data_IF_344074927585
#
_entry.id   IF_344074927585
#
_cell.length_a   1.000
_cell.length_b   1.000
_cell.length_c   1.000
_cell.angle_alpha   90.00
_cell.angle_beta   90.00
_cell.angle_gamma   90.00
#
_symmetry.space_group_name_H-M   'P 1'
#
loop_
_entity.id
_entity.type
_entity.pdbx_description
1 polymer ?
#
# COMPACT_ATOMS: atom_id res chain seq x y z
N UNK A 1 7.14 0.27 -23.91
CA UNK A 1 7.77 0.19 -22.09
C UNK A 1 8.78 0.93 -21.79
N UNK A 2 8.96 1.67 -20.58
CA UNK A 2 9.97 2.93 -20.23
C UNK A 2 11.66 1.79 -19.75
N UNK A 3 12.11 2.78 -20.54
CA UNK A 3 13.45 1.74 -20.19
C UNK A 3 14.18 1.67 -19.22
N UNK A 4 13.73 2.73 -18.06
CA UNK A 4 13.91 2.33 -16.71
C UNK A 4 13.46 1.59 -15.85
N UNK A 5 12.54 0.55 -16.30
CA UNK A 5 11.63 -0.45 -16.06
C UNK A 5 12.30 -1.50 -15.95
N UNK A 6 12.51 -2.22 -15.11
CA UNK A 6 12.49 -3.73 -14.64
C UNK A 6 11.87 -4.61 -14.01
N UNK A 7 11.53 -5.67 -14.69
CA UNK A 7 10.05 -6.89 -13.99
C UNK A 7 11.37 -7.75 -13.37
N UNK A 8 10.98 -7.89 -11.80
CA UNK A 8 11.25 -8.83 -11.55
C UNK A 8 9.82 -10.13 -11.07
N UNK A 9 10.28 -11.35 -11.44
CA UNK A 9 9.35 -12.53 -11.02
C UNK A 9 9.43 -12.94 -9.57
N UNK A 10 8.97 -12.68 -8.40
CA UNK A 10 8.72 -13.23 -7.00
C UNK A 10 7.77 -14.18 -7.09
N UNK A 11 7.42 -15.29 -6.62
CA UNK A 11 6.31 -16.15 -6.72
C UNK A 11 6.19 -16.45 -5.14
N UNK A 12 6.78 -15.90 -4.17
CA UNK A 12 6.45 -15.81 -3.00
C UNK A 12 7.60 -14.92 -2.03
N UNK A 13 6.53 -13.71 -2.31
CA UNK A 13 6.98 -12.71 -1.27
C UNK A 13 7.16 -12.74 -0.18
N UNK A 14 6.70 -14.15 0.52
CA UNK A 14 8.29 -14.10 2.11
C UNK A 14 9.54 -14.66 2.20
N UNK A 15 9.92 -14.93 0.46
CA UNK A 15 11.07 -15.39 0.16
C UNK A 15 12.03 -14.52 -0.70
N UNK A 16 11.94 -13.19 -0.97
CA UNK A 16 12.03 -11.73 -1.57
C UNK A 16 14.00 -11.55 -0.84
N UNK A 17 14.62 -12.14 0.22
CA UNK A 17 16.02 -12.37 0.02
C UNK A 17 16.55 -13.00 -0.94
N UNK A 18 16.18 -14.33 -1.63
CA UNK A 18 16.65 -15.27 -2.28
C UNK A 18 17.19 -14.23 -3.61
N UNK A 19 16.04 -12.85 -4.06
CA UNK A 19 16.36 -12.23 -5.01
C UNK A 19 17.79 -10.77 -4.31
N UNK A 20 17.89 -10.70 -3.17
CA UNK A 20 18.98 -9.96 -3.29
C UNK A 20 19.66 -8.91 -3.63
N UNK A 21 20.34 -9.19 -4.71
CA UNK A 21 21.13 -8.84 -5.67
C UNK A 21 20.58 -8.07 -6.77
N UNK A 22 19.08 -8.71 -6.78
CA UNK A 22 18.55 -8.43 -8.07
C UNK A 22 17.97 -6.47 -7.72
N UNK A 23 17.60 -6.75 -6.03
CA UNK A 23 16.76 -5.71 -5.35
C UNK A 23 17.85 -4.47 -4.29
N UNK A 24 19.00 -4.71 -5.00
CA UNK A 24 20.02 -3.90 -4.55
C UNK A 24 19.89 -2.77 -5.00
N UNK A 25 20.31 -1.46 -3.62
CA UNK A 25 20.15 0.03 -4.28
C UNK A 25 18.89 0.48 -4.39
N UNK A 26 17.72 -0.06 -3.87
CA UNK A 26 16.70 0.74 -4.14
C UNK A 26 16.33 1.47 -2.97
N UNK A 27 15.91 3.01 -3.18
CA UNK A 27 15.85 4.01 -1.93
C UNK A 27 14.57 3.64 -1.47
N UNK A 28 13.33 3.54 -2.15
CA UNK A 28 11.88 3.49 -1.63
C UNK A 28 11.22 2.19 -2.38
N UNK A 29 10.61 1.43 -1.65
CA UNK A 29 9.40 0.28 -1.34
C UNK A 29 7.95 0.99 -1.48
N UNK A 30 6.94 0.53 -2.73
CA UNK A 30 5.73 1.39 -2.71
C UNK A 30 5.04 -0.16 -2.79
N UNK A 31 4.70 -0.79 -1.35
CA UNK A 31 3.99 -2.07 -1.67
C UNK A 31 2.63 -2.26 -1.67
N UNK A 32 1.88 -1.86 -2.97
CA UNK A 32 0.78 -2.10 -3.46
C UNK A 32 -0.05 -3.40 -3.95
N UNK A 33 0.37 -4.73 -3.51
CA UNK A 33 0.08 -5.72 -3.62
C UNK A 33 -1.16 -6.19 -2.22
N UNK A 34 -2.03 -6.32 -2.92
CA UNK A 34 -3.46 -7.24 -2.07
C UNK A 34 -4.60 -7.49 -2.37
N UNK A 35 -5.03 -8.21 -2.19
CA UNK A 35 -6.40 -8.83 -2.16
C UNK A 35 -7.03 -8.34 -1.73
N UNK A 36 -8.55 -8.51 -2.25
CA UNK A 36 -10.23 -8.80 -1.63
C UNK A 36 -10.09 -9.08 -0.42
N UNK A 37 -11.35 -9.10 0.47
CA UNK A 37 -11.25 -9.72 1.52
C UNK A 37 -12.40 -10.50 1.30
N UNK A 38 -13.23 -10.29 0.40
CA UNK A 38 -14.53 -11.11 -0.31
C UNK A 38 -14.54 -12.41 -0.39
N UNK A 39 -15.16 -13.07 0.79
CA UNK A 39 -15.41 -14.63 0.70
C UNK A 39 -13.83 -15.25 1.00
N UNK A 40 -13.29 -14.43 1.99
CA UNK A 40 -12.19 -14.68 2.76
C UNK A 40 -12.18 -15.23 3.93
N UNK A 41 -11.71 -16.15 4.59
CA UNK A 41 -11.71 -16.40 6.10
C UNK A 41 -10.48 -15.50 6.48
N UNK A 42 -10.42 -15.24 7.72
CA UNK A 42 -9.49 -14.37 8.33
C UNK A 42 -8.44 -14.75 8.34
N UNK A 43 -7.96 -16.43 8.73
CA UNK A 43 -6.55 -17.11 8.79
C UNK A 43 -5.88 -16.78 7.36
N UNK A 44 -6.23 -16.95 6.17
CA UNK A 44 -6.07 -16.44 4.79
C UNK A 44 -5.73 -15.63 4.26
N UNK A 45 -6.63 -14.49 4.80
CA UNK A 45 -6.70 -12.93 4.82
C UNK A 45 -4.98 -12.46 5.44
N UNK A 46 -5.03 -13.11 6.99
CA UNK A 46 -4.12 -11.96 7.50
C UNK A 46 -2.58 -12.86 7.18
N UNK A 47 -2.52 -14.14 6.27
CA UNK A 47 -1.71 -14.88 5.66
C UNK A 47 -1.23 -13.81 4.35
N UNK A 48 -2.11 -13.62 3.59
CA UNK A 48 -1.97 -12.64 2.54
C UNK A 48 -1.21 -11.47 3.21
N UNK A 49 -2.39 -10.77 3.26
CA UNK A 49 -2.04 -9.16 3.85
C UNK A 49 -0.97 -8.65 4.98
N UNK A 50 -0.69 -9.57 6.15
CA UNK A 50 -0.06 -9.08 6.89
C UNK A 50 1.60 -9.87 7.47
N UNK A 51 1.12 -11.09 7.29
CA UNK A 51 2.66 -12.18 7.07
C UNK A 51 3.27 -11.99 5.90
N UNK A 52 2.55 -11.90 4.55
CA UNK A 52 3.20 -11.95 3.54
C UNK A 52 3.55 -10.08 3.45
N UNK A 53 3.00 -9.12 3.66
CA UNK A 53 3.75 -7.99 3.73
C UNK A 53 4.95 -7.34 5.21
N UNK A 54 4.82 -7.96 6.24
CA UNK A 54 5.70 -8.24 6.81
C UNK A 54 7.15 -8.85 6.85
N UNK A 55 6.92 -10.33 5.88
CA UNK A 55 8.18 -10.74 5.84
C UNK A 55 9.11 -10.04 4.44
N UNK A 56 8.16 -9.42 3.57
CA UNK A 56 8.64 -8.83 2.93
C UNK A 56 9.58 -7.46 2.79
N UNK A 57 8.95 -6.61 4.03
CA UNK A 57 9.44 -5.57 4.43
C UNK A 57 10.75 -5.55 5.31
N UNK A 58 10.69 -6.74 5.97
CA UNK A 58 11.76 -7.40 7.18
C UNK A 58 13.09 -7.82 5.78
N UNK A 59 13.21 -8.76 4.88
CA UNK A 59 13.67 -8.79 3.65
C UNK A 59 14.56 -7.54 2.72
N UNK A 60 13.56 -6.53 2.62
CA UNK A 60 14.25 -5.41 2.45
C UNK A 60 14.88 -4.80 3.34
N UNK A 61 14.53 -4.90 4.58
CA UNK A 61 15.27 -4.18 5.69
C UNK A 61 16.67 -4.81 6.20
N UNK A 62 16.85 -6.08 5.60
CA UNK A 62 17.85 -6.80 5.79
C UNK A 62 18.68 -6.56 4.30
N UNK A 63 18.48 -6.22 3.62
CA UNK A 63 19.19 -5.05 2.42
C UNK A 63 19.83 -4.32 2.46
N UNK A 64 19.03 -2.72 2.68
CA UNK A 64 19.19 -1.58 2.86
C UNK A 64 18.36 -1.19 4.09
N UNK A 65 18.55 -1.00 5.05
CA UNK A 65 18.03 -0.33 6.53
C UNK A 65 17.64 0.88 6.14
N UNK A 66 18.33 1.61 5.15
CA UNK A 66 17.91 3.56 4.74
C UNK A 66 16.87 2.94 3.73
N UNK A 67 16.35 2.39 3.59
CA UNK A 67 15.15 2.16 2.39
C UNK A 67 13.53 2.93 3.16
N UNK A 68 12.69 3.19 2.27
CA UNK A 68 11.68 4.01 2.45
C UNK A 68 10.35 2.79 2.56
N UNK A 69 9.53 2.74 2.95
CA UNK A 69 8.58 1.73 2.96
C UNK A 69 7.01 2.59 2.47
N UNK A 70 6.66 2.37 1.68
CA UNK A 70 4.61 2.86 1.68
C UNK A 70 4.27 1.46 1.63
N UNK A 71 3.44 1.59 2.25
CA UNK A 71 2.06 0.41 2.51
C UNK A 71 0.88 1.22 2.02
N UNK A 72 -0.02 0.37 1.22
CA UNK A 72 -1.50 0.62 0.59
C UNK A 72 -2.14 0.01 1.28
N UNK A 73 -3.15 0.67 2.83
CA UNK A 73 -3.82 -0.19 3.50
C UNK A 73 -5.39 0.05 2.44
N UNK A 74 -5.69 1.34 2.91
CA UNK A 74 -7.64 1.53 2.91
C UNK A 74 -8.37 2.70 3.94
N UNK A 75 -8.83 3.52 3.33
CA UNK A 75 -9.52 3.85 4.17
C UNK A 75 -10.63 2.96 5.37
N UNK A 76 -10.76 3.34 6.28
CA UNK A 76 -11.40 3.10 7.57
C UNK A 76 -10.50 1.45 7.96
N UNK A 77 -9.11 1.43 7.76
CA UNK A 77 -8.29 0.54 8.39
C UNK A 77 -8.38 1.06 9.96
N UNK A 78 -8.69 -0.01 10.88
CA UNK A 78 -8.81 0.08 12.15
C UNK A 78 -7.35 -0.25 12.96
N UNK A 79 -6.49 0.88 13.49
CA UNK A 79 -5.46 0.80 14.23
C UNK A 79 -5.26 0.24 15.52
N UNK A 80 -7.00 0.17 16.35
CA UNK A 80 -7.01 -0.26 17.30
C UNK A 80 -6.66 -2.02 17.51
N UNK A 81 -7.47 -2.01 16.37
CA UNK A 81 -7.18 -3.50 16.25
C UNK A 81 -8.03 -4.71 17.02
N UNK A 82 -9.30 -3.56 17.45
CA UNK A 82 -10.42 -4.31 18.14
C UNK A 82 -11.84 -4.10 17.72
N UNK A 83 -12.10 -3.56 16.17
CA UNK A 83 -13.56 -3.74 15.59
C UNK A 83 -13.91 -5.03 15.00
N UNK A 84 -15.44 -4.56 14.50
CA UNK A 84 -16.02 -6.07 14.00
C UNK A 84 -15.60 -6.23 12.86
N UNK A 85 -14.81 -5.68 12.50
CA UNK A 85 -14.20 -5.69 10.79
C UNK A 85 -13.53 -6.20 10.69
N UNK A 86 -13.10 -7.78 10.19
CA UNK A 86 -11.81 -8.68 9.86
C UNK A 86 -10.59 -7.65 9.08
N UNK A 87 -11.30 -7.32 8.23
CA UNK A 87 -10.31 -6.77 7.03
C UNK A 87 -9.42 -5.68 7.82
N UNK A 88 -9.83 -4.71 7.85
CA UNK A 88 -9.89 -3.68 8.62
C UNK A 88 -8.53 -3.37 9.96
N UNK A 89 -9.19 -4.51 10.98
CA UNK A 89 -8.08 -4.59 11.99
C UNK A 89 -6.73 -5.62 11.55
N UNK A 90 -6.81 -6.13 10.28
CA UNK A 90 -5.75 -6.88 10.07
C UNK A 90 -5.07 -6.15 9.05
N UNK A 91 -5.68 -5.39 8.50
CA UNK A 91 -4.74 -4.02 7.95
C UNK A 91 -4.25 -2.77 8.81
N UNK A 92 -4.96 -2.70 9.94
CA UNK A 92 -4.73 -1.84 11.07
C UNK A 92 -3.35 -2.15 11.90
N UNK A 93 -3.64 -3.74 12.23
CA UNK A 93 -2.44 -4.97 13.00
C UNK A 93 -1.04 -4.45 11.81
N UNK A 94 -1.01 -4.62 10.07
CA UNK A 94 0.00 -4.37 9.55
C UNK A 94 0.65 -3.11 9.70
N UNK A 95 -0.36 -1.69 9.54
CA UNK A 95 0.58 -0.65 9.89
C UNK A 95 1.25 -0.33 11.05
N UNK A 96 0.36 -0.89 12.20
CA UNK A 96 1.20 -0.55 13.90
C UNK A 96 2.15 -1.47 13.50
N UNK A 97 2.74 -2.82 12.79
CA UNK A 97 3.71 -3.16 13.26
C UNK A 97 4.78 -2.98 11.80
N UNK A 98 4.24 -2.51 11.02
CA UNK A 98 5.38 -1.48 10.17
C UNK A 98 5.70 -0.57 10.12
N UNK A 99 5.03 0.43 11.28
CA UNK A 99 5.30 1.61 12.38
C UNK A 99 6.68 1.18 13.25
N UNK A 100 6.88 -0.04 13.72
CA UNK A 100 7.62 -0.57 14.50
C UNK A 100 9.18 -0.74 13.99
N UNK A 101 9.01 -0.74 12.70
CA UNK A 101 10.07 -1.66 11.89
C UNK A 101 11.21 -0.09 11.70
N UNK A 102 12.44 -0.37 11.64
CA UNK A 102 13.57 0.63 11.64
C UNK A 102 13.73 1.06 10.08
N UNK A 103 12.68 1.46 9.24
CA UNK A 103 12.55 2.36 8.11
C UNK A 103 12.64 3.62 8.48
N UNK A 104 13.46 4.32 7.55
CA UNK A 104 14.39 5.69 7.00
C UNK A 104 12.96 6.52 6.91
N UNK A 105 11.86 5.88 6.44
CA UNK A 105 10.52 6.79 6.46
C UNK A 105 9.34 5.46 5.86
N UNK A 106 8.19 5.56 7.16
CA UNK A 106 7.43 4.18 6.95
C UNK A 106 6.08 5.37 6.61
N UNK A 107 5.48 5.28 5.28
CA UNK A 107 4.24 5.36 5.41
C UNK A 107 2.76 4.17 4.86
N UNK A 108 1.88 4.82 5.68
CA UNK A 108 0.40 4.30 5.57
C UNK A 108 -0.55 5.03 4.64
N UNK A 109 -1.11 4.45 3.45
CA UNK A 109 -1.73 4.79 2.55
C UNK A 109 -2.99 4.80 2.63
N UNK A 110 -4.32 5.15 3.17
CA UNK A 110 -5.46 5.11 3.61
C UNK A 110 -6.67 5.32 2.25
N UNK A 111 -6.21 4.96 0.71
CA UNK A 111 -7.15 5.82 -0.48
C UNK A 111 -8.70 5.40 0.42
N UNK A 112 -9.48 6.18 0.28
CA UNK A 112 -10.90 5.55 -0.50
C UNK A 112 -11.35 5.14 -1.55
N UNK A 113 -12.40 4.88 -2.21
CA UNK A 113 -12.93 4.32 -3.72
C UNK A 113 -11.49 5.21 -4.92
N UNK A 114 -11.29 4.63 -5.89
CA UNK A 114 -9.97 5.09 -6.61
C UNK A 114 -11.06 5.20 -8.11
N UNK A 115 -10.67 6.13 -8.75
CA UNK A 115 -10.95 6.49 -10.60
C UNK A 115 -9.61 5.42 -11.18
N UNK A 116 -10.52 4.75 -12.11
CA UNK A 116 -9.45 3.83 -13.21
C UNK A 116 -8.83 4.93 -13.92
N UNK A 117 -7.46 4.67 -15.03
CA UNK A 117 -6.71 4.92 -15.79
C UNK A 117 -7.43 4.58 -17.12
N UNK A 118 -6.74 5.58 -18.50
CA UNK A 118 -7.16 5.08 -19.55
C UNK A 118 -6.25 3.54 -20.18
N UNK A 119 -6.60 2.72 -20.38
CA UNK A 119 -5.97 1.42 -21.02
C UNK A 119 -5.32 0.40 -19.77
N UNK A 120 -6.14 0.64 -18.36
CA UNK A 120 -6.54 0.11 -17.19
C UNK A 120 -6.73 -1.86 -17.64
N UNK A 121 -6.12 -2.60 -17.66
CA UNK A 121 -6.23 -3.90 -18.00
C UNK A 121 -6.70 -4.84 -17.21
N UNK A 122 -6.78 -4.52 -15.58
CA UNK A 122 -6.91 -5.28 -14.53
C UNK A 122 -7.64 -4.31 -13.82
N UNK A 123 -9.25 -3.59 -13.83
CA UNK A 123 -9.75 -2.49 -13.28
C UNK A 123 -10.41 -3.60 -12.56
N UNK A 124 -10.14 -3.13 -11.11
CA UNK A 124 -11.18 -3.34 -9.94
C UNK A 124 -12.80 -3.44 -10.46
N UNK A 125 -14.12 -4.43 -10.77
CA UNK A 125 -15.37 -4.30 -11.35
C UNK A 125 -15.94 -3.02 -10.36
N UNK A 126 -15.79 -2.65 -9.18
CA UNK A 126 -16.33 -2.02 -8.44
C UNK A 126 -15.67 -0.47 -8.71
N UNK A 127 -15.09 -0.37 -9.81
CA UNK A 127 -14.42 0.90 -9.95
C UNK A 127 -15.72 1.98 -10.62
N UNK A 128 -16.65 0.89 -11.64
CA UNK A 128 -18.07 1.94 -11.35
C UNK A 128 -19.08 2.51 -10.60
N UNK A 129 -18.26 2.01 -9.35
CA UNK A 129 -19.05 2.60 -8.04
C UNK A 129 -18.52 3.60 -8.09
N UNK A 130 -16.99 4.18 -8.04
CA UNK A 130 -16.36 5.21 -7.75
C UNK A 130 -16.92 6.07 -8.57
N UNK A 131 -17.40 6.14 -9.84
CA UNK A 131 -17.72 7.36 -10.30
C UNK A 131 -19.15 7.64 -9.98
N UNK A 132 -20.07 6.71 -9.49
CA UNK A 132 -21.47 7.04 -9.09
C UNK A 132 -21.03 8.02 -7.14
N UNK A 133 -20.30 7.42 -6.66
CA UNK A 133 -19.56 7.94 -5.42
C UNK A 133 -19.30 9.23 -5.72
N UNK A 134 -18.10 9.41 -6.86
CA UNK A 134 -17.75 11.01 -7.23
C UNK A 134 -18.74 12.18 -7.21
N UNK A 135 -19.76 12.00 -7.95
CA UNK A 135 -20.63 12.84 -8.42
C UNK A 135 -21.41 13.23 -7.09
N UNK A 136 -21.94 11.83 -6.17
CA UNK A 136 -22.42 12.42 -4.39
C UNK A 136 -21.68 13.07 -3.47
N UNK A 137 -20.17 12.55 -3.67
CA UNK A 137 -19.60 12.43 -2.38
C UNK A 137 -17.78 12.79 -2.88
N UNK A 138 -17.42 14.08 -3.92
CA UNK A 138 -16.26 13.90 -4.46
C UNK A 138 -15.27 13.91 -3.53
N UNK A 139 -15.22 14.25 -2.12
CA UNK A 139 -14.38 14.37 -1.11
C UNK A 139 -13.99 12.71 -0.68
N UNK A 140 -14.72 11.79 -1.29
CA UNK A 140 -14.41 10.12 -0.68
C UNK A 140 -13.74 9.64 -1.96
N UNK A 141 -13.51 10.53 -2.94
CA UNK A 141 -12.94 9.59 -4.52
C UNK A 141 -11.36 10.12 -4.54
N UNK A 142 -10.65 9.50 -4.86
CA UNK A 142 -8.93 9.53 -5.38
C UNK A 142 -8.99 9.50 -6.66
N UNK A 143 -8.29 9.77 -7.74
CA UNK A 143 -7.33 9.23 -8.75
C UNK A 143 -6.09 8.75 -8.53
N UNK A 144 -6.30 7.72 -9.56
CA UNK A 144 -4.59 6.81 -9.17
C UNK A 144 -3.66 7.77 -9.44
N UNK A 145 -4.05 9.09 -10.21
CA UNK A 145 -2.46 9.91 -10.53
C UNK A 145 -2.17 10.50 -8.52
N UNK A 146 -3.71 10.72 -8.20
CA UNK A 146 -3.49 11.45 -6.75
C UNK A 146 -2.63 10.93 -6.39
N UNK A 147 -2.98 9.41 -6.09
CA UNK A 147 -2.30 8.34 -4.49
C UNK A 147 -0.76 8.72 -5.46
N UNK A 148 -0.66 8.04 -6.68
CA UNK A 148 0.33 8.06 -7.47
C UNK A 148 1.61 8.88 -6.92
N UNK A 149 1.21 10.39 -7.38
CA UNK A 149 1.77 11.23 -6.74
C UNK A 149 2.13 11.81 -5.63
N UNK A 150 1.13 11.28 -4.95
CA UNK A 150 1.22 11.55 -3.40
C UNK A 150 2.04 10.58 -2.96
N UNK A 151 2.23 9.36 -3.07
CA UNK A 151 3.65 8.59 -2.65
C UNK A 151 4.73 9.03 -2.97
N UNK A 152 5.10 9.25 -4.36
CA UNK A 152 6.03 9.81 -4.59
C UNK A 152 6.93 11.29 -3.71
N UNK A 153 5.57 12.04 -3.43
CA UNK A 153 6.11 13.22 -2.62
C UNK A 153 6.42 12.81 -1.51
N UNK A 154 5.56 11.49 -0.98
CA UNK A 154 5.98 11.46 0.25
C UNK A 154 6.93 10.67 0.82
N UNK A 155 8.01 10.53 0.15
CA UNK A 155 9.22 10.14 0.02
C UNK A 155 10.65 10.76 -0.51
N UNK A 156 10.34 11.57 -1.17
CA UNK A 156 10.69 12.77 -1.48
C UNK A 156 10.89 14.17 -0.56
N UNK A 157 9.90 14.33 0.34
CA UNK A 157 9.59 15.55 1.32
C UNK A 157 9.93 15.02 2.72
N UNK A 158 10.12 15.76 3.59
CA UNK A 158 10.11 15.76 4.83
C UNK A 158 8.93 16.24 5.92
N UNK A 159 8.80 15.82 6.82
CA UNK A 159 8.01 16.57 8.09
C UNK A 159 6.41 15.61 6.99
N UNK A 160 6.21 14.84 6.25
CA UNK A 160 5.05 14.00 6.12
C UNK A 160 4.32 12.90 7.10
N UNK A 161 3.36 13.37 7.30
CA UNK A 161 2.50 12.04 8.24
C UNK A 161 2.52 10.71 7.62
N UNK A 162 2.98 10.16 9.33
CA UNK A 162 2.65 8.22 8.36
C UNK A 162 1.94 7.73 7.95
N UNK A 163 0.48 8.24 8.21
CA UNK A 163 -1.08 7.20 8.35
C UNK A 163 -1.69 8.87 7.09
N UNK A 164 -1.21 8.89 5.89
CA UNK A 164 -2.38 9.47 5.13
C UNK A 164 -3.76 8.88 5.07
N UNK A 165 -4.97 9.74 5.35
CA UNK A 165 -6.25 9.63 5.22
C UNK A 165 -6.28 9.72 3.58
N UNK A 166 -7.39 10.37 3.24
CA UNK A 166 -8.23 10.97 1.73
C UNK A 166 -7.52 12.14 1.65
N UNK A 167 -7.63 12.86 2.43
CA UNK A 167 -7.49 14.38 2.41
C UNK A 167 -5.96 14.51 2.26
N UNK A 168 -5.08 13.78 3.31
CA UNK A 168 -3.84 14.15 3.27
C UNK A 168 -3.11 13.12 1.63
N UNK A 169 -3.71 12.31 1.82
CA UNK A 169 -2.94 12.14 0.21
C UNK A 169 -3.62 13.20 -1.45
N UNK A 170 -4.56 13.74 -1.26
CA UNK A 170 -5.07 14.42 -1.88
C UNK A 170 -4.29 15.73 -1.59
N UNK A 171 -3.95 16.08 -0.30
CA UNK A 171 -2.68 17.50 -0.37
C UNK A 171 -1.47 17.22 -0.55
N UNK A 172 -1.04 16.06 -0.15
CA UNK A 172 -0.15 16.05 -0.87
C UNK A 172 0.61 15.51 -2.22
N UNK A 173 -0.47 14.83 -3.10
CA UNK A 173 -0.56 14.73 -4.77
C UNK A 173 0.07 16.30 -5.53
#
# INVERSE_FOLDING_TARGET
>A
QHPKLKELLVEDFTKLSLFRDAIAGYDACFYCAGVSSVGMKEDKYRYITYDTTLAFAKSLLEINSEISFIYVSGGSTDSTEQGKVMWARVKGKTENDLAKLPFKKEYNFRPGAMTTVAGQKHANPFAFVAKIIKFFAPSAVLSLHEVGRAMIHAVERDNVKNILEIKDIRALA
#
